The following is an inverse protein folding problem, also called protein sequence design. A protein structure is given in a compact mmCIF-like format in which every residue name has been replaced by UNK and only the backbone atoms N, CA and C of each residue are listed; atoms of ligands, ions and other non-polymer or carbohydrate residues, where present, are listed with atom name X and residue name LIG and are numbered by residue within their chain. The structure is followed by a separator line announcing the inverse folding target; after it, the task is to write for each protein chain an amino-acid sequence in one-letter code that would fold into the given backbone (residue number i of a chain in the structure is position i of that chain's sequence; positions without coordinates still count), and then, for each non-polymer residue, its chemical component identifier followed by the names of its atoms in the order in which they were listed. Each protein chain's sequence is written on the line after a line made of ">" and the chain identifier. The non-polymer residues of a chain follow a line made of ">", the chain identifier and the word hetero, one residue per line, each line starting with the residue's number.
data_IF_304961829449
#
_entry.id   IF_304961829449
#
_cell.length_a   1.000
_cell.length_b   1.000
_cell.length_c   1.000
_cell.angle_alpha   90.00
_cell.angle_beta   90.00
_cell.angle_gamma   90.00
#
_symmetry.space_group_name_H-M   'P 1'
#
loop_
_entity.id
_entity.type
_entity.pdbx_description
1 polymer ?
#
# COMPACT_ATOMS: atom_id res chain seq x y z
N UNK A 1 -21.80 27.53 56.04
CA UNK A 1 -21.65 28.06 54.66
C UNK A 1 -20.67 26.42 54.37
N UNK A 2 -21.81 25.43 53.74
CA UNK A 2 -21.21 24.21 53.10
C UNK A 2 -20.84 24.39 51.67
N UNK A 3 -19.76 24.67 51.36
CA UNK A 3 -19.06 24.37 49.93
C UNK A 3 -18.73 22.82 49.15
N UNK A 4 -20.42 22.63 48.63
CA UNK A 4 -19.95 21.43 47.75
C UNK A 4 -18.87 21.19 47.25
N UNK A 5 -18.00 19.86 47.11
CA UNK A 5 -17.06 19.22 46.16
C UNK A 5 -17.44 19.29 45.16
N UNK A 6 -17.89 19.44 44.03
CA UNK A 6 -18.32 19.14 42.63
C UNK A 6 -17.19 17.92 42.55
N UNK A 7 -17.18 16.28 42.80
CA UNK A 7 -16.71 15.28 42.37
C UNK A 7 -16.38 15.53 40.73
N UNK A 8 -15.16 15.54 40.43
CA UNK A 8 -14.89 15.10 39.07
C UNK A 8 -15.09 13.72 38.80
N UNK A 9 -15.69 13.81 37.68
CA UNK A 9 -16.43 12.03 37.19
C UNK A 9 -15.33 11.96 35.74
N UNK A 10 -14.68 10.95 36.73
CA UNK A 10 -13.48 10.65 36.07
C UNK A 10 -13.98 10.32 34.74
N UNK A 11 -13.33 10.91 33.74
CA UNK A 11 -13.53 10.20 32.27
C UNK A 11 -12.99 8.62 32.07
N UNK A 12 -14.27 7.49 31.67
CA UNK A 12 -13.73 6.66 31.78
C UNK A 12 -13.16 6.51 30.60
N UNK A 13 -11.94 5.64 30.35
CA UNK A 13 -11.45 5.45 28.90
C UNK A 13 -12.20 4.93 27.66
N UNK A 14 -11.86 5.91 26.57
CA UNK A 14 -12.76 5.20 26.01
C UNK A 14 -12.52 3.58 25.27
N UNK A 15 -13.82 2.94 25.28
CA UNK A 15 -13.47 1.29 25.16
C UNK A 15 -12.93 1.39 23.71
N UNK A 16 -11.55 0.69 23.72
CA UNK A 16 -10.93 0.92 22.57
C UNK A 16 -11.40 -0.38 21.58
N UNK A 17 -11.87 0.31 20.69
CA UNK A 17 -12.10 -0.63 19.74
C UNK A 17 -11.00 -2.29 18.91
N UNK A 18 -11.10 -2.85 20.04
CA UNK A 18 -10.28 -4.21 19.37
C UNK A 18 -10.75 -5.17 18.29
N UNK A 19 -9.96 -4.90 17.63
CA UNK A 19 -10.14 -6.19 16.36
C UNK A 19 -9.53 -6.98 16.40
N UNK A 20 -9.84 -8.30 16.17
CA UNK A 20 -9.20 -9.61 16.56
C UNK A 20 -8.59 -9.94 15.16
N UNK A 21 -7.15 -10.24 14.47
CA UNK A 21 -6.88 -10.77 13.65
C UNK A 21 -5.91 -12.05 13.69
N UNK A 22 -6.00 -12.76 12.74
CA UNK A 22 -4.91 -13.51 12.26
C UNK A 22 -3.56 -13.65 11.23
N UNK A 23 -3.87 -11.74 10.84
CA UNK A 23 -3.08 -12.42 9.38
C UNK A 23 -1.83 -11.21 9.73
N UNK A 24 -1.55 -10.04 10.75
CA UNK A 24 -0.47 -9.39 11.14
C UNK A 24 -0.15 -9.00 12.05
N UNK A 25 1.24 -9.03 12.62
CA UNK A 25 1.40 -9.21 13.73
C UNK A 25 3.00 -7.60 14.07
N UNK A 26 3.23 -7.05 14.40
CA UNK A 26 3.84 -6.18 14.75
C UNK A 26 4.57 -6.20 16.02
N UNK A 27 5.94 -6.82 15.63
CA UNK A 27 6.38 -7.07 16.97
C UNK A 27 7.73 -7.28 17.27
N UNK A 28 8.27 -6.40 18.34
CA UNK A 28 9.58 -6.34 18.08
C UNK A 28 10.53 -5.07 17.30
N UNK A 29 9.45 -4.46 16.72
CA UNK A 29 10.10 -3.67 15.68
C UNK A 29 9.86 -4.20 14.37
N UNK A 30 9.45 -5.44 13.89
CA UNK A 30 9.31 -6.37 12.94
C UNK A 30 7.60 -6.63 12.34
N UNK A 31 7.23 -6.54 11.28
CA UNK A 31 5.62 -7.02 10.61
C UNK A 31 6.22 -8.30 10.22
N UNK A 32 4.67 -9.05 10.63
CA UNK A 32 5.00 -10.59 10.17
C UNK A 32 3.57 -11.05 9.53
N UNK A 33 3.88 -11.68 8.78
CA UNK A 33 2.52 -12.38 8.30
C UNK A 33 2.21 -13.53 8.67
N UNK A 34 1.05 -13.93 9.39
CA UNK A 34 0.62 -15.40 9.70
C UNK A 34 1.93 -15.86 10.84
N UNK A 35 2.70 -14.98 11.59
CA UNK A 35 3.57 -15.27 11.89
C UNK A 35 5.04 -15.76 11.06
N UNK A 36 5.06 -15.33 10.01
CA UNK A 36 6.60 -15.29 9.03
C UNK A 36 6.66 -13.81 8.79
N UNK A 37 8.65 -13.75 9.26
CA UNK A 37 9.02 -12.43 9.27
C UNK A 37 8.46 -12.04 7.44
N UNK A 38 8.11 -10.40 6.90
CA UNK A 38 7.44 -10.15 6.37
C UNK A 38 8.97 -10.07 4.71
N UNK A 39 10.46 -9.93 6.08
CA UNK A 39 11.10 -9.29 4.93
C UNK A 39 12.12 -11.29 4.90
N UNK A 40 11.45 -12.17 5.31
CA UNK A 40 11.83 -13.51 4.62
C UNK A 40 10.90 -13.37 3.85
N UNK A 41 9.76 -13.50 3.56
CA UNK A 41 8.67 -13.88 2.70
C UNK A 41 9.26 -12.73 1.62
N UNK A 42 9.45 -11.50 1.84
CA UNK A 42 10.30 -10.92 0.67
C UNK A 42 11.23 -11.23 0.08
N UNK A 43 12.42 -12.18 0.83
CA UNK A 43 13.96 -12.73 0.18
C UNK A 43 12.98 -14.26 -0.47
N UNK A 44 12.36 -14.83 -0.19
CA UNK A 44 11.85 -15.97 -0.59
C UNK A 44 10.63 -16.58 -1.21
N UNK A 45 10.06 -15.84 -1.50
CA UNK A 45 8.50 -15.50 -1.99
C UNK A 45 8.19 -14.57 -3.03
N UNK A 46 7.62 -14.72 -4.10
CA UNK A 46 6.68 -13.75 -4.90
C UNK A 46 5.37 -13.48 -4.48
N UNK A 47 5.17 -11.95 -4.86
CA UNK A 47 4.11 -11.43 -4.04
C UNK A 47 2.82 -12.46 -4.24
N UNK A 48 2.53 -12.86 -5.80
CA UNK A 48 1.26 -13.97 -5.78
C UNK A 48 1.33 -15.11 -4.70
N UNK A 49 2.34 -15.79 -4.57
CA UNK A 49 2.53 -16.36 -3.46
C UNK A 49 2.10 -15.86 -1.93
N UNK A 50 2.76 -14.83 -1.43
CA UNK A 50 2.42 -14.46 -0.25
C UNK A 50 0.80 -13.47 -0.23
N UNK A 51 0.19 -13.80 -1.36
CA UNK A 51 -0.37 -12.66 -0.94
C UNK A 51 -2.21 -14.22 -1.18
N UNK A 52 -1.44 -15.51 -2.08
CA UNK A 52 -2.24 -16.41 -1.36
C UNK A 52 -2.40 -16.90 0.45
N UNK A 53 -0.97 -16.66 0.03
CA UNK A 53 -0.71 -17.13 1.83
C UNK A 53 -1.70 -16.74 3.02
N UNK A 54 -1.57 -15.19 2.81
CA UNK A 54 -2.21 -14.34 3.56
C UNK A 54 -3.99 -14.84 3.45
N UNK A 55 -4.53 -15.02 2.12
CA UNK A 55 -5.65 -15.68 2.04
C UNK A 55 -6.09 -17.13 2.94
N UNK A 56 -5.43 -17.92 2.39
CA UNK A 56 -5.41 -19.24 3.11
C UNK A 56 -4.95 -19.76 4.30
N UNK A 57 -3.43 -19.40 4.31
CA UNK A 57 -2.64 -19.89 5.34
C UNK A 57 -1.81 -20.62 4.35
N UNK A 58 -1.79 -21.10 3.33
CA UNK A 58 -0.90 -21.80 2.70
C UNK A 58 -0.45 -21.43 1.61
N UNK A 59 0.47 -21.72 0.96
CA UNK A 59 1.72 -21.26 -0.07
C UNK A 59 1.16 -21.99 -1.64
N UNK A 60 0.53 -21.79 -2.80
CA UNK A 60 0.33 -22.30 -3.97
C UNK A 60 1.02 -23.59 -4.01
N UNK A 61 0.69 -24.24 -5.00
CA UNK A 61 1.65 -25.55 -5.79
C UNK A 61 2.69 -24.53 -6.76
N UNK A 62 3.62 -24.84 -6.98
CA UNK A 62 4.52 -24.46 -8.14
C UNK A 62 3.89 -24.14 -9.62
N UNK A 63 2.86 -25.30 -9.66
CA UNK A 63 2.17 -25.16 -10.77
C UNK A 63 0.75 -24.42 -11.09
N UNK A 64 0.96 -23.55 -10.33
CA UNK A 64 -0.46 -22.77 -9.92
C UNK A 64 -0.56 -21.51 -11.02
N UNK A 65 -1.43 -21.61 -11.88
CA UNK A 65 -1.69 -20.40 -13.12
C UNK A 65 -1.39 -18.74 -12.96
N UNK A 66 -0.57 -18.10 -13.67
CA UNK A 66 -0.70 -16.81 -13.68
C UNK A 66 -2.04 -16.38 -13.10
N UNK A 67 -2.38 -14.98 -12.41
CA UNK A 67 -3.28 -14.25 -12.24
C UNK A 67 -3.71 -13.74 -13.98
N UNK A 68 -5.37 -13.91 -14.06
CA UNK A 68 -5.87 -13.18 -14.65
C UNK A 68 -7.08 -11.94 -14.49
N UNK A 69 -7.43 -11.24 -15.28
CA UNK A 69 -8.63 -10.47 -15.29
C UNK A 69 -9.58 -11.17 -16.77
N UNK A 70 -10.57 -11.25 -16.27
CA UNK A 70 -11.54 -11.88 -17.31
C UNK A 70 -11.61 -10.76 -18.81
N UNK A 71 -11.76 -10.83 -20.17
CA UNK A 71 -11.61 -9.96 -20.70
C UNK A 71 -12.53 -8.58 -21.00
N UNK A 72 -13.80 -9.43 -20.61
CA UNK A 72 -15.06 -8.67 -20.57
C UNK A 72 -14.60 -7.30 -19.38
N UNK A 73 -14.18 -7.85 -17.99
CA UNK A 73 -13.81 -6.94 -17.11
C UNK A 73 -12.44 -5.95 -17.22
N UNK A 74 -11.66 -6.72 -17.77
CA UNK A 74 -10.61 -5.39 -18.26
C UNK A 74 -10.83 -4.97 -19.59
N UNK A 75 -11.84 -5.03 -20.05
CA UNK A 75 -12.04 -3.71 -21.19
C UNK A 75 -12.77 -2.92 -20.74
N UNK A 76 -13.92 -3.27 -19.48
CA UNK A 76 -14.06 -2.29 -18.86
C UNK A 76 -13.81 -1.32 -18.13
N UNK A 77 -12.38 -1.85 -17.29
CA UNK A 77 -11.46 -1.55 -16.57
C UNK A 77 -10.93 0.09 -17.64
N UNK A 78 -10.20 -0.41 -18.70
CA UNK A 78 -9.51 -0.03 -19.39
C UNK A 78 -10.44 1.49 -20.24
N UNK A 79 -11.45 1.12 -20.92
CA UNK A 79 -12.04 2.28 -21.30
C UNK A 79 -12.29 3.15 -19.87
N UNK A 80 -12.75 2.82 -18.53
CA UNK A 80 -13.07 3.99 -17.36
C UNK A 80 -11.72 4.59 -17.35
N UNK A 81 -10.85 4.27 -17.03
CA UNK A 81 -9.36 4.32 -16.50
C UNK A 81 -8.95 6.10 -18.39
N UNK A 82 -9.11 5.15 -19.47
CA UNK A 82 -8.77 6.01 -20.46
C UNK A 82 -9.65 7.41 -20.72
N UNK A 83 -10.68 7.13 -19.73
CA UNK A 83 -11.46 8.55 -19.80
C UNK A 83 -11.28 9.73 -18.68
N UNK A 84 -10.06 9.69 -18.34
CA UNK A 84 -9.46 10.19 -17.26
C UNK A 84 -8.20 10.86 -18.51
N UNK A 85 -7.68 12.05 -17.79
CA UNK A 85 -7.12 13.19 -18.26
C UNK A 85 -5.68 12.88 -18.34
N UNK A 86 -4.53 12.94 -19.63
CA UNK A 86 -3.46 12.07 -19.57
C UNK A 86 -2.82 12.04 -18.39
N UNK A 87 -2.74 13.69 -17.62
CA UNK A 87 -2.10 13.58 -16.79
C UNK A 87 -2.22 13.27 -14.93
N UNK A 88 -3.71 12.36 -15.83
CA UNK A 88 -4.05 11.53 -14.14
C UNK A 88 -2.67 10.42 -13.95
N UNK A 89 -2.46 10.29 -12.39
CA UNK A 89 -1.75 9.84 -11.34
C UNK A 89 -1.89 7.88 -11.66
N UNK A 90 -1.22 7.33 -11.85
CA UNK A 90 -1.37 5.85 -12.01
C UNK A 90 -2.22 5.49 -10.57
N UNK A 91 -2.31 6.07 -9.43
CA UNK A 91 -3.41 5.36 -8.05
C UNK A 91 -4.65 6.10 -8.90
N UNK A 92 -5.14 7.23 -9.81
CA UNK A 92 -6.26 7.75 -9.94
C UNK A 92 -6.80 6.70 -11.16
N UNK A 93 -6.16 6.38 -11.94
CA UNK A 93 -6.32 5.17 -12.97
C UNK A 93 -6.50 4.08 -12.50
N UNK A 94 -5.98 3.46 -11.32
CA UNK A 94 -6.15 2.23 -10.20
C UNK A 94 -7.82 2.51 -9.50
N UNK A 95 -7.97 3.30 -8.98
CA UNK A 95 -9.19 3.57 -8.61
C UNK A 95 -10.83 3.40 -9.48
N UNK A 96 -10.70 4.02 -10.40
CA UNK A 96 -11.27 3.94 -11.54
C UNK A 96 -11.70 2.66 -12.27
N UNK A 97 -10.39 1.50 -12.28
CA UNK A 97 -10.50 0.69 -12.64
C UNK A 97 -11.01 -0.48 -12.05
N UNK A 98 -10.74 0.11 -10.67
CA UNK A 98 -11.50 -1.33 -9.71
C UNK A 98 -12.98 -1.13 -9.64
N UNK A 99 -13.39 0.20 -10.08
CA UNK A 99 -15.03 -0.23 -10.06
C UNK A 99 -15.50 -0.58 -11.25
N UNK A 100 -14.76 -0.49 -12.01
CA UNK A 100 -15.23 -0.54 -13.70
C UNK A 100 -14.96 -2.19 -13.64
N UNK A 101 -13.86 -3.12 -13.09
CA UNK A 101 -13.95 -4.42 -13.16
C UNK A 101 -14.77 -5.22 -12.97
N UNK A 102 -15.41 -4.77 -11.91
CA UNK A 102 -16.76 -5.32 -11.11
C UNK A 102 -17.54 -5.79 -11.99
N UNK A 103 -18.29 -5.00 -12.97
CA UNK A 103 -18.58 -5.06 -13.43
C UNK A 103 -19.26 -5.88 -14.44
N UNK A 104 -17.46 -6.82 -15.03
CA UNK A 104 -17.52 -8.05 -15.65
C UNK A 104 -17.03 -9.54 -15.25
N UNK A 105 -17.49 -9.41 -13.54
CA UNK A 105 -17.22 -10.68 -12.73
C UNK A 105 -18.78 -10.38 -12.04
N UNK A 106 -19.74 -11.35 -12.68
CA UNK A 106 -20.89 -12.36 -12.71
C UNK A 106 -21.38 -12.80 -10.81
N UNK A 107 -19.89 -13.70 -10.31
CA UNK A 107 -19.59 -14.51 -9.22
C UNK A 107 -19.42 -13.14 -8.23
N UNK A 108 -19.47 -11.76 -8.12
CA UNK A 108 -18.68 -11.11 -7.43
C UNK A 108 -19.12 -10.94 -6.05
N UNK A 109 -20.53 -10.93 -6.10
CA UNK A 109 -21.53 -11.36 -4.69
C UNK A 109 -21.31 -12.88 -4.02
N UNK A 110 -20.77 -13.66 -4.42
CA UNK A 110 -20.33 -14.92 -3.80
C UNK A 110 -18.94 -14.45 -2.85
N UNK A 111 -19.60 -14.35 -1.58
CA UNK A 111 -18.51 -14.14 -0.74
C UNK A 111 -17.84 -15.54 0.08
N UNK A 112 -18.09 -16.56 -0.64
CA UNK A 112 -16.73 -17.95 -0.10
C UNK A 112 -15.72 -18.23 -0.55
N UNK A 113 -14.86 -18.16 0.74
CA UNK A 113 -13.49 -18.03 0.35
C UNK A 113 -12.67 -18.06 -1.18
N UNK A 114 -13.28 -19.62 -1.65
CA UNK A 114 -12.45 -19.77 -3.32
C UNK A 114 -13.16 -18.90 -4.03
N UNK A 115 -14.32 -17.98 -4.06
CA UNK A 115 -14.85 -17.03 -4.51
C UNK A 115 -14.13 -16.01 -4.85
N UNK A 116 -13.95 -15.42 -2.79
CA UNK A 116 -13.08 -14.12 -2.97
C UNK A 116 -11.47 -13.93 -3.73
N UNK A 117 -11.13 -15.27 -3.17
CA UNK A 117 -9.99 -15.55 -3.49
C UNK A 117 -9.42 -15.52 -5.23
N UNK A 118 -10.44 -15.86 -5.80
CA UNK A 118 -10.55 -15.90 -7.25
C UNK A 118 -10.85 -14.83 -7.96
N UNK A 119 -11.78 -13.64 -7.23
CA UNK A 119 -12.41 -12.02 -7.57
C UNK A 119 -10.72 -11.88 -6.54
N UNK A 120 -9.97 -11.79 -5.66
CA UNK A 120 -9.08 -11.05 -5.66
C UNK A 120 -7.91 -11.51 -6.65
N UNK A 121 -7.71 -12.26 -7.28
CA UNK A 121 -6.23 -13.00 -8.52
C UNK A 121 -6.90 -12.12 -9.20
N UNK A 122 -8.16 -11.80 -9.88
CA UNK A 122 -8.76 -11.10 -10.88
C UNK A 122 -8.49 -9.74 -10.86
N UNK A 123 -9.19 -9.49 -9.93
CA UNK A 123 -9.01 -7.87 -9.23
C UNK A 123 -7.20 -7.24 -9.65
N UNK A 124 -6.63 -8.22 -8.69
CA UNK A 124 -5.26 -7.77 -8.64
C UNK A 124 -4.12 -7.28 -9.79
N UNK A 125 -4.46 -8.54 -10.57
CA UNK A 125 -4.04 -8.66 -12.03
C UNK A 125 -4.59 -7.55 -13.31
N UNK A 126 -6.10 -7.59 -13.21
CA UNK A 126 -6.57 -6.36 -13.32
C UNK A 126 -6.61 -4.66 -13.60
N UNK A 127 -6.28 -5.01 -12.35
CA UNK A 127 -5.54 -3.16 -11.75
C UNK A 127 -3.90 -2.85 -12.27
N UNK A 128 -3.08 -3.99 -12.45
CA UNK A 128 -2.18 -3.59 -13.22
C UNK A 128 -2.37 -3.94 -14.77
N UNK A 129 -3.11 -4.40 -15.49
CA UNK A 129 -3.33 -4.62 -16.78
C UNK A 129 -4.26 -3.55 -17.52
N UNK A 130 -4.97 -2.87 -16.35
CA UNK A 130 -5.54 -1.69 -16.90
C UNK A 130 -4.96 -0.21 -16.94
N UNK A 131 -3.51 -0.18 -16.64
CA UNK A 131 -2.65 0.68 -16.40
C UNK A 131 -2.02 0.85 -18.38
N UNK A 132 -2.04 2.43 -18.57
CA UNK A 132 -1.63 2.53 -19.69
C UNK A 132 0.18 2.19 -19.95
N UNK A 133 -0.07 1.57 -21.21
CA UNK A 133 1.44 0.51 -20.94
C UNK A 133 2.26 1.93 -21.56
N UNK A 134 3.46 2.29 -20.88
CA UNK A 134 4.65 2.61 -20.90
C UNK A 134 5.86 2.17 -21.76
N UNK A 135 6.14 1.13 -21.33
CA UNK A 135 7.19 0.03 -21.81
C UNK A 135 6.40 -0.45 -23.11
N UNK A 136 8.08 -0.88 -24.37
CA UNK A 136 7.82 -1.01 -25.17
C UNK A 136 7.66 -3.07 -25.30
N UNK A 137 8.82 -3.01 -24.15
CA UNK A 137 8.91 -4.89 -24.58
C UNK A 137 7.71 -5.52 -24.04
N UNK A 138 7.25 -6.51 -24.62
CA UNK A 138 5.96 -7.24 -24.24
C UNK A 138 6.86 -8.02 -22.93
N UNK A 139 5.11 -8.47 -22.33
CA UNK A 139 4.84 -8.67 -20.87
C UNK A 139 6.21 -9.36 -19.98
N UNK A 140 6.95 -8.24 -19.84
CA UNK A 140 8.51 -8.69 -19.15
C UNK A 140 7.46 -9.79 -17.78
N UNK A 141 7.77 -10.51 -18.12
CA UNK A 141 6.92 -11.88 -17.00
C UNK A 141 5.55 -11.85 -16.65
N UNK A 142 5.42 -13.25 -16.21
CA UNK A 142 3.83 -13.23 -15.91
C UNK A 142 3.40 -12.99 -15.06
N UNK A 143 4.07 -12.36 -13.87
CA UNK A 143 3.37 -11.78 -12.84
C UNK A 143 3.07 -10.10 -12.61
N UNK A 144 2.86 -10.14 -11.46
CA UNK A 144 1.75 -9.00 -11.34
C UNK A 144 2.95 -7.87 -11.17
N UNK A 145 4.14 -8.20 -10.87
CA UNK A 145 5.16 -6.98 -10.64
C UNK A 145 5.88 -6.18 -12.40
N UNK A 146 5.78 -7.42 -12.99
CA UNK A 146 6.19 -7.29 -14.48
C UNK A 146 5.24 -6.49 -15.41
N UNK A 147 4.16 -6.68 -15.21
CA UNK A 147 2.69 -6.19 -15.51
C UNK A 147 2.84 -4.35 -15.05
N UNK A 148 3.20 -4.37 -13.91
CA UNK A 148 2.65 -3.13 -13.03
C UNK A 148 4.19 -2.48 -13.54
N UNK A 149 5.01 -3.06 -13.61
CA UNK A 149 6.18 -2.29 -14.40
C UNK A 149 5.91 -1.54 -15.21
N UNK A 150 5.81 -2.49 -16.37
CA UNK A 150 5.30 -2.14 -17.78
C UNK A 150 4.06 -0.79 -18.12
N UNK A 151 3.20 -0.49 -16.97
CA UNK A 151 2.53 0.67 -16.52
C UNK A 151 3.03 1.82 -15.66
N UNK A 152 4.14 1.61 -15.72
CA UNK A 152 4.54 2.28 -14.52
C UNK A 152 6.28 3.03 -14.77
N UNK A 153 6.83 1.99 -16.17
CA UNK A 153 8.23 2.38 -16.58
C UNK A 153 8.19 2.53 -17.72
N UNK A 154 8.92 3.45 -18.18
CA UNK A 154 9.54 3.27 -19.97
C UNK A 154 10.45 2.50 -20.55
N UNK A 155 11.37 2.21 -19.46
CA UNK A 155 12.49 1.30 -19.52
C UNK A 155 11.99 0.00 -19.31
N UNK A 156 13.09 -1.40 -20.09
CA UNK A 156 12.40 -2.37 -20.13
C UNK A 156 13.32 -2.85 -18.52
N UNK A 157 12.76 -3.67 -17.93
CA UNK A 157 13.25 -4.18 -16.20
C UNK A 157 14.27 -4.95 -16.30
N UNK A 158 14.95 -4.63 -15.29
CA UNK A 158 16.24 -5.36 -15.19
C UNK A 158 15.58 -6.27 -14.29
N UNK A 159 16.04 -7.63 -14.59
CA UNK A 159 15.78 -8.55 -13.72
C UNK A 159 16.12 -8.33 -12.04
N UNK A 160 16.93 -7.89 -11.46
CA UNK A 160 17.36 -7.18 -10.26
C UNK A 160 16.33 -6.24 -10.15
N UNK A 161 15.89 -4.95 -10.94
CA UNK A 161 14.66 -3.84 -10.14
C UNK A 161 13.90 -5.02 -10.33
N UNK A 162 13.11 -5.78 -10.75
CA UNK A 162 12.01 -6.33 -11.64
C UNK A 162 11.93 -7.11 -10.20
N UNK A 163 12.58 -7.69 -9.88
CA UNK A 163 12.84 -8.35 -7.92
C UNK A 163 12.44 -7.59 -7.29
N UNK A 164 13.18 -6.44 -7.40
CA UNK A 164 13.22 -5.55 -5.76
C UNK A 164 11.38 -4.98 -5.76
N UNK A 165 10.74 -4.43 -6.74
CA UNK A 165 9.39 -3.94 -7.24
C UNK A 165 8.58 -5.44 -6.97
N UNK A 166 8.81 -6.74 -6.64
CA UNK A 166 8.28 -7.83 -6.41
C UNK A 166 8.56 -7.79 -5.32
N UNK A 167 9.44 -7.56 -4.46
CA UNK A 167 9.69 -7.87 -2.92
C UNK A 167 8.86 -6.57 -2.41
N UNK A 168 8.93 -5.55 -2.83
CA UNK A 168 8.55 -4.11 -2.66
C UNK A 168 6.87 -4.27 -2.57
N UNK A 169 5.76 -5.39 -3.48
CA UNK A 169 4.98 -6.06 -3.24
C UNK A 169 4.69 -6.56 -2.06
N UNK A 170 5.30 -7.43 -1.64
CA UNK A 170 5.38 -8.24 -0.98
C UNK A 170 5.40 -7.91 0.86
N UNK A 171 6.88 -6.21 0.81
CA UNK A 171 6.65 -6.31 2.24
C UNK A 171 5.29 -4.96 2.13
N UNK A 172 4.85 -4.94 1.26
CA UNK A 172 3.53 -3.85 1.43
C UNK A 172 2.23 -4.77 1.58
N UNK A 173 1.99 -5.74 1.45
CA UNK A 173 0.58 -6.61 0.92
C UNK A 173 -0.20 -6.39 2.26
N UNK A 174 0.44 -6.15 3.10
CA UNK A 174 -0.39 -5.89 4.67
C UNK A 174 0.55 -5.19 5.50
N UNK A 175 -0.72 -4.83 6.68
CA UNK A 175 0.35 -3.70 7.72
C UNK A 175 -0.54 -3.67 8.69
N UNK A 176 -1.32 -4.72 9.58
CA UNK A 176 -2.31 -4.52 10.50
C UNK A 176 -3.52 -3.80 10.45
N UNK A 177 -4.12 -3.27 11.05
CA UNK A 177 -5.03 -1.88 11.12
C UNK A 177 -4.95 -0.96 10.73
N UNK A 178 -4.00 -0.53 9.67
CA UNK A 178 -4.26 0.80 9.27
C UNK A 178 -5.75 1.44 8.56
N UNK A 179 -5.54 2.41 8.36
CA UNK A 179 -6.66 3.27 8.02
C UNK A 179 -7.65 2.75 6.96
N UNK A 180 -6.78 2.47 6.09
CA UNK A 180 -7.77 1.98 4.77
C UNK A 180 -7.98 0.39 4.99
N UNK A 181 -7.21 -0.60 5.38
CA UNK A 181 -7.47 -1.71 6.05
C UNK A 181 -8.51 -1.79 7.18
N UNK A 182 -9.04 -0.42 8.36
CA UNK A 182 -9.96 -0.56 8.71
C UNK A 182 -11.21 -0.32 8.20
N UNK A 183 -11.13 0.83 7.01
CA UNK A 183 -12.33 0.78 5.55
C UNK A 183 -12.74 -0.30 4.75
N UNK A 184 -11.65 -1.04 5.01
CA UNK A 184 -11.89 -2.40 3.77
C UNK A 184 -12.76 -3.29 5.21
N UNK A 185 -12.22 -3.77 6.29
CA UNK A 185 -12.68 -4.29 7.46
C UNK A 185 -14.38 -4.07 7.31
N UNK A 186 -14.31 -2.35 7.64
CA UNK A 186 -16.22 -2.14 7.64
C UNK A 186 -16.82 -2.73 6.50
N UNK A 187 -16.38 -2.23 5.20
CA UNK A 187 -16.92 -2.32 3.90
C UNK A 187 -17.68 -3.89 3.88
N UNK A 188 -16.45 -4.86 4.52
CA UNK A 188 -16.37 -6.31 4.35
C UNK A 188 -17.38 -6.58 5.47
N UNK A 189 -17.46 -6.05 6.70
CA UNK A 189 -18.42 -6.20 7.68
C UNK A 189 -19.79 -6.33 7.31
N UNK A 190 -20.30 -5.46 6.59
CA UNK A 190 -21.36 -5.56 5.79
C UNK A 190 -21.95 -6.40 4.52
N UNK A 191 -20.92 -7.30 4.40
CA UNK A 191 -21.15 -7.82 3.24
C UNK A 191 -20.99 -7.39 1.31
N UNK A 192 -20.25 -5.88 1.78
CA UNK A 192 -19.69 -5.51 0.26
C UNK A 192 -18.82 -6.59 -0.32
N UNK A 193 -19.24 -6.84 -1.52
CA UNK A 193 -18.16 -7.50 -2.65
C UNK A 193 -16.89 -7.26 -2.45
N UNK A 194 -15.87 -7.98 -2.75
CA UNK A 194 -14.11 -8.19 -3.06
C UNK A 194 -13.87 -6.46 -3.72
N UNK A 195 -14.75 -6.26 -4.99
CA UNK A 195 -14.13 -4.71 -5.67
C UNK A 195 -14.79 -3.73 -4.47
N UNK A 196 -16.31 -3.92 -4.28
CA UNK A 196 -16.39 -2.67 -3.50
C UNK A 196 -15.00 -2.53 -1.89
N UNK A 197 -15.05 -3.69 -1.56
CA UNK A 197 -13.91 -3.94 -0.42
C UNK A 197 -12.77 -2.72 -0.83
N UNK A 198 -12.04 -3.65 -2.10
CA UNK A 198 -10.64 -2.82 -2.25
C UNK A 198 -11.23 -1.24 -2.83
N UNK A 199 -12.00 -1.24 -3.68
CA UNK A 199 -12.77 0.12 -3.76
C UNK A 199 -12.36 1.18 -2.38
N UNK A 200 -12.91 0.96 -1.24
CA UNK A 200 -13.13 1.52 -0.03
C UNK A 200 -11.64 2.00 0.28
N UNK A 201 -10.89 0.65 0.07
CA UNK A 201 -9.33 0.68 0.80
C UNK A 201 -8.17 1.64 -0.39
N UNK A 202 -8.75 1.68 -1.49
CA UNK A 202 -7.87 2.56 -2.67
C UNK A 202 -8.60 3.51 -2.15
N UNK A 203 -9.74 4.42 -1.74
CA UNK A 203 -10.17 5.38 -1.63
C UNK A 203 -9.86 6.43 -0.37
N UNK A 204 -9.44 5.64 0.66
CA UNK A 204 -8.93 5.85 2.06
C UNK A 204 -7.18 6.17 1.45
N UNK A 205 -6.79 5.21 0.98
CA UNK A 205 -5.09 5.37 0.76
C UNK A 205 -4.91 6.52 -0.21
N UNK A 206 -5.97 7.38 -0.92
CA UNK A 206 -5.53 8.32 -1.44
C UNK A 206 -5.57 9.55 -0.52
N UNK A 207 -5.31 9.30 1.03
CA UNK A 207 -5.64 10.50 1.39
C UNK A 207 -4.05 10.96 1.96
N UNK A 208 -3.41 12.38 2.08
CA UNK A 208 -2.46 12.83 2.15
C UNK A 208 -1.48 13.04 3.65
N UNK A 209 -2.09 11.84 4.62
CA UNK A 209 -1.55 11.19 5.59
C UNK A 209 -1.35 9.99 5.64
N UNK A 210 -1.61 9.20 4.63
CA UNK A 210 -1.69 7.71 4.03
C UNK A 210 -0.58 7.26 3.36
N UNK A 211 -1.01 7.39 1.95
CA UNK A 211 -0.48 7.00 0.48
C UNK A 211 0.14 8.20 -0.13
N UNK A 212 -0.18 9.31 0.12
CA UNK A 212 0.35 10.43 -0.79
C UNK A 212 2.05 11.08 0.32
N UNK A 213 2.27 10.00 1.60
CA UNK A 213 3.56 10.47 1.69
C UNK A 213 4.59 10.37 0.44
N UNK A 214 4.72 8.96 -0.30
CA UNK A 214 5.51 8.71 -1.40
C UNK A 214 5.94 9.61 -2.68
N UNK A 215 4.67 10.27 -3.03
CA UNK A 215 4.66 11.30 -4.03
C UNK A 215 5.55 13.01 -3.16
N UNK A 216 5.50 12.90 -2.07
CA UNK A 216 6.17 14.25 -1.11
C UNK A 216 7.87 13.64 -1.65
N UNK A 217 7.94 11.95 -1.18
CA UNK A 217 9.43 11.63 -1.67
C UNK A 217 10.30 12.14 -3.03
N UNK A 218 8.92 11.17 -3.61
CA UNK A 218 9.20 11.09 -5.33
C UNK A 218 9.54 12.75 -5.58
N UNK A 219 8.63 14.58 -5.69
CA UNK A 219 9.12 15.37 -5.70
C UNK A 219 10.26 16.05 -4.85
N UNK A 220 10.77 15.17 -3.57
CA UNK A 220 12.07 15.52 -3.02
C UNK A 220 13.32 15.31 -4.24
N UNK A 221 13.37 13.55 -4.46
CA UNK A 221 13.93 13.23 -5.40
C UNK A 221 14.03 13.92 -6.42
N UNK A 222 13.47 14.48 -7.54
CA UNK A 222 12.55 15.20 -8.47
C UNK A 222 13.48 16.61 -8.35
N UNK A 223 13.95 17.12 -7.39
CA UNK A 223 14.51 18.36 -7.13
C UNK A 223 16.33 18.04 -6.88
N UNK A 224 16.43 17.40 -6.90
CA UNK A 224 18.28 16.46 -6.09
C UNK A 224 18.53 16.24 -7.30
N UNK A 225 19.24 16.54 -8.59
CA UNK A 225 19.95 16.10 -9.73
C UNK A 225 21.18 15.61 -9.16
N UNK A 226 21.83 15.71 -8.26
CA UNK A 226 23.43 15.67 -7.93
C UNK A 226 23.38 14.83 -6.11
N UNK A 227 23.89 14.09 -5.83
CA UNK A 227 24.26 13.97 -4.41
C UNK A 227 24.66 14.94 -3.67
N UNK A 228 25.76 15.83 -4.04
CA UNK A 228 26.10 16.96 -3.32
C UNK A 228 25.22 18.16 -2.80
N UNK A 229 23.89 17.89 -3.63
CA UNK A 229 22.87 18.74 -3.51
C UNK A 229 22.04 18.53 -2.29
N UNK A 230 22.29 17.33 -1.99
CA UNK A 230 20.99 16.65 -0.90
C UNK A 230 21.22 16.93 0.82
N UNK A 231 22.35 17.71 0.68
CA UNK A 231 22.51 18.07 2.13
C UNK A 231 21.76 19.67 2.02
N UNK A 232 21.60 19.89 1.03
CA UNK A 232 21.30 21.24 0.65
C UNK A 232 19.64 21.78 0.94
N UNK A 233 19.18 20.38 0.13
CA UNK A 233 17.43 20.44 -0.28
C UNK A 233 17.17 20.06 1.39
N UNK A 234 17.44 18.71 1.90
CA UNK A 234 16.58 18.71 3.36
C UNK A 234 16.95 20.09 4.00
N UNK A 235 18.44 20.77 4.33
CA UNK A 235 18.16 21.76 5.08
C UNK A 235 17.53 23.07 4.98
N UNK A 236 16.89 23.49 3.31
CA UNK A 236 16.10 24.18 2.86
C UNK A 236 14.52 23.89 3.21
N UNK A 237 14.14 22.63 3.27
CA UNK A 237 12.53 22.05 4.04
C UNK A 237 12.77 22.09 5.43
N UNK A 238 13.90 21.65 6.58
CA UNK A 238 13.50 22.25 7.53
C UNK A 238 13.58 23.67 8.06
N UNK A 239 14.53 24.59 7.35
CA UNK A 239 14.26 26.11 7.78
C UNK A 239 12.96 26.65 7.30
N UNK A 240 11.86 26.03 6.52
CA UNK A 240 10.48 25.98 6.07
C UNK A 240 9.69 25.46 6.97
N UNK A 241 10.25 25.26 8.11
CA UNK A 241 9.59 24.61 9.18
C UNK A 241 8.65 22.82 8.61
N UNK A 242 9.21 22.70 7.46
CA UNK A 242 8.61 21.65 6.60
C UNK A 242 8.70 20.13 6.61
N UNK A 243 7.97 19.11 7.45
CA UNK A 243 7.84 17.69 7.75
C UNK A 243 8.75 17.17 6.56
N UNK A 244 9.95 16.15 6.82
CA UNK A 244 10.31 15.92 5.81
C UNK A 244 9.71 13.94 5.86
N UNK A 245 8.65 14.22 4.74
CA UNK A 245 8.18 12.97 4.02
C UNK A 245 9.39 11.66 4.01
N UNK A 246 8.48 10.36 4.27
CA UNK A 246 9.71 8.99 3.90
C UNK A 246 10.77 8.45 5.00
N UNK A 247 10.81 9.57 6.29
CA UNK A 247 11.16 9.56 7.18
C UNK A 247 10.31 9.43 8.50
N UNK A 248 11.26 8.59 9.97
CA UNK A 248 10.42 8.02 10.05
C UNK A 248 9.15 7.29 10.54
N UNK A 249 8.16 6.55 11.34
CA UNK A 249 7.46 5.40 11.33
C UNK A 249 7.19 5.33 12.94
N UNK A 250 5.35 5.75 13.01
CA UNK A 250 5.25 5.17 14.61
C UNK A 250 4.95 4.04 15.38
N UNK A 251 5.21 3.04 14.25
CA UNK A 251 5.35 2.20 14.32
C UNK A 251 6.84 0.89 14.63
N UNK A 252 7.85 1.87 14.21
CA UNK A 252 9.23 1.92 13.97
C UNK A 252 10.00 2.39 14.24
N UNK A 253 10.31 2.96 15.70
CA UNK A 253 11.06 4.64 16.24
C UNK A 253 12.54 4.14 15.75
N UNK A 254 12.83 2.86 15.91
CA UNK A 254 14.20 2.64 15.37
C UNK A 254 14.49 2.31 13.74
N UNK A 255 13.63 2.23 13.15
CA UNK A 255 13.98 1.96 11.94
C UNK A 255 12.70 1.44 11.42
N UNK A 256 12.23 1.55 10.20
CA UNK A 256 11.15 0.26 9.33
C UNK A 256 11.67 -0.49 8.58
N UNK A 257 12.21 -1.72 8.81
CA UNK A 257 12.60 -3.07 8.69
C UNK A 257 12.02 -3.16 6.54
N UNK A 258 11.39 -2.80 6.48
CA UNK A 258 10.97 -2.82 5.24
C UNK A 258 11.62 -1.40 4.32
N UNK A 259 11.84 -0.97 4.96
CA UNK A 259 12.31 0.28 4.06
C UNK A 259 13.77 -0.35 4.03
N UNK A 260 14.47 -0.86 4.86
CA UNK A 260 15.81 -1.19 5.17
C UNK A 260 16.09 -2.33 4.10
N UNK A 261 15.29 -3.33 4.30
CA UNK A 261 15.44 -4.29 3.18
C UNK A 261 15.20 -4.17 1.55
N UNK A 262 14.32 -3.13 1.27
CA UNK A 262 14.21 -2.39 0.12
C UNK A 262 15.21 -1.78 -0.54
N UNK A 263 15.76 -0.66 0.11
CA UNK A 263 17.05 0.15 -0.15
C UNK A 263 18.15 -0.63 -0.10
N UNK A 264 18.38 -1.78 0.92
CA UNK A 264 19.68 -3.05 0.42
C UNK A 264 19.43 -3.57 -0.83
N UNK A 265 18.28 -4.00 -1.32
CA UNK A 265 17.98 -4.61 -2.34
C UNK A 265 18.62 -4.11 -3.54
N UNK A 266 17.83 -2.44 -3.59
CA UNK A 266 18.66 -1.04 -4.57
C UNK A 266 19.38 -1.11 -4.82
N UNK A 267 20.37 -1.19 -3.95
CA UNK A 267 21.61 -0.83 -3.54
C UNK A 267 22.51 -2.78 -4.34
N UNK A 268 22.08 -3.49 -4.31
CA UNK A 268 22.19 -4.61 -4.78
C UNK A 268 22.16 -4.65 -6.31
N UNK A 269 20.92 -4.12 -6.49
CA UNK A 269 20.58 -4.07 -8.04
C UNK A 269 20.92 -3.18 -8.66
N UNK A 270 21.38 -2.03 -8.33
CA UNK A 270 21.42 -0.65 -9.24
C UNK A 270 23.04 -0.32 -8.37
N UNK A 271 23.92 -0.45 -7.97
CA UNK A 271 25.06 -0.38 -7.80
C UNK A 271 25.90 0.21 -8.72
N UNK A 272 25.81 1.94 -8.55
CA UNK A 272 26.57 2.47 -9.46
C UNK A 272 26.44 3.41 -10.28
N UNK A 273 24.72 3.07 -9.59
CA UNK A 273 23.67 3.91 -10.59
C UNK A 273 23.75 5.63 -10.10
N UNK A 274 23.80 6.57 -10.41
CA UNK A 274 23.29 8.22 -10.27
C UNK A 274 22.67 8.18 -9.24
N UNK A 275 21.09 7.81 -9.90
CA UNK A 275 20.13 8.04 -9.14
C UNK A 275 20.39 7.63 -7.76
N UNK A 276 20.77 6.47 -7.67
CA UNK A 276 20.58 5.63 -6.55
C UNK A 276 21.65 6.79 -5.50
N UNK A 277 22.72 7.05 -6.15
CA UNK A 277 23.59 7.90 -4.98
C UNK A 277 22.85 9.11 -4.59
N UNK A 278 22.04 9.69 -5.14
CA UNK A 278 20.74 10.83 -4.52
C UNK A 278 20.60 10.16 -3.58
N UNK A 279 19.87 9.11 -3.72
CA UNK A 279 19.02 8.58 -2.58
C UNK A 279 20.11 8.08 -0.75
N UNK A 280 20.99 7.69 -1.53
CA UNK A 280 21.82 7.65 -0.26
C UNK A 280 22.33 9.18 -0.11
N UNK A 281 22.91 10.00 -0.69
CA UNK A 281 23.19 10.96 -0.12
C UNK A 281 21.99 11.88 0.39
N UNK A 282 20.77 11.57 0.48
CA UNK A 282 19.56 12.39 0.79
C UNK A 282 19.33 11.58 2.41
N UNK A 283 19.92 9.89 2.72
CA UNK A 283 19.87 9.05 3.68
C UNK A 283 20.78 9.67 4.75
N UNK A 284 22.08 9.93 4.34
CA UNK A 284 23.18 10.32 4.93
C UNK A 284 22.98 11.90 5.38
N UNK A 285 22.36 12.91 4.68
CA UNK A 285 22.19 14.57 5.06
C UNK A 285 21.16 14.21 6.24
N UNK A 286 20.16 13.62 6.27
CA UNK A 286 19.14 13.25 7.20
C UNK A 286 19.58 12.45 8.52
N UNK A 287 20.34 11.47 8.21
CA UNK A 287 21.43 10.90 9.44
C UNK A 287 22.39 11.82 9.99
N UNK A 288 23.05 12.76 9.58
CA UNK A 288 23.94 13.15 9.98
C UNK A 288 23.42 14.43 10.75
N UNK A 289 21.91 14.38 11.05
CA UNK A 289 21.01 15.96 11.91
C UNK A 289 20.07 15.25 12.59
N UNK A 290 20.44 14.07 13.02
CA UNK A 290 19.82 13.05 13.74
C UNK A 290 18.50 12.86 13.64
N UNK A 291 18.09 12.81 12.28
CA UNK A 291 16.34 12.67 11.67
C UNK A 291 16.20 11.66 11.87
N UNK A 292 14.71 11.18 11.92
CA UNK A 292 14.78 10.02 12.00
C UNK A 292 15.10 9.18 10.71
N UNK A 293 14.91 7.45 11.15
CA UNK A 293 15.50 6.83 9.95
C UNK A 293 14.51 7.01 8.86
N UNK A 294 14.95 6.48 7.51
CA UNK A 294 14.11 5.86 6.38
C UNK A 294 12.78 4.77 6.66
N UNK A 295 11.33 5.38 6.17
CA UNK A 295 10.62 4.94 6.11
C UNK A 295 10.15 4.21 4.67
N UNK A 296 8.92 3.27 4.60
CA UNK A 296 8.82 2.53 3.14
C UNK A 296 8.37 3.10 2.51
N UNK A 297 7.98 4.40 2.65
CA UNK A 297 7.56 5.39 1.60
C UNK A 297 8.71 6.16 0.57
N UNK A 298 9.72 6.18 1.30
CA UNK A 298 11.42 6.90 0.56
C UNK A 298 12.02 5.57 0.02
N UNK A 299 11.71 4.68 0.56
CA UNK A 299 12.09 3.09 -0.51
C UNK A 299 11.26 3.01 -1.24
N UNK A 300 10.22 3.13 -1.46
CA UNK A 300 9.25 3.20 -2.67
C UNK A 300 9.73 4.37 -3.78
N UNK A 301 9.83 5.13 -3.00
CA UNK A 301 10.21 6.55 -4.15
C UNK A 301 11.78 6.44 -4.32
N UNK A 302 12.84 5.72 -3.65
CA UNK A 302 13.95 5.28 -4.16
C UNK A 302 13.59 4.32 -5.31
N UNK A 303 13.07 3.32 -5.41
CA UNK A 303 13.01 2.16 -6.21
C UNK A 303 12.30 2.90 -7.44
N UNK A 304 11.35 3.83 -7.61
CA UNK A 304 10.27 4.53 -8.84
C UNK A 304 11.95 5.63 -9.28
N UNK A 305 12.11 6.13 -8.74
CA UNK A 305 13.38 7.08 -8.82
C UNK A 305 15.00 6.44 -9.72
N UNK A 306 15.16 5.02 -9.29
CA UNK A 306 15.78 4.45 -9.48
C UNK A 306 15.52 3.66 -11.12
N UNK A 307 14.25 3.00 -10.63
CA UNK A 307 13.72 2.18 -12.27
C UNK A 307 13.11 3.31 -13.48
N UNK A 308 12.86 4.36 -13.24
CA UNK A 308 13.03 6.04 -14.00
C UNK A 308 11.06 5.75 -14.33
N UNK A 309 10.15 5.36 -12.65
CA UNK A 309 9.08 5.23 -12.95
C UNK A 309 8.29 6.67 -13.29
N UNK A 310 6.76 6.73 -13.48
CA UNK A 310 6.37 7.72 -13.60
C UNK A 310 5.96 8.16 -12.30
N UNK A 311 5.54 9.53 -12.19
CA UNK A 311 5.34 10.05 -10.95
C UNK A 311 4.05 9.66 -10.19
N UNK A 312 3.95 9.44 -9.32
CA UNK A 312 2.95 8.29 -8.58
C UNK A 312 2.94 6.60 -8.40
N UNK A 313 4.15 6.52 -8.64
CA UNK A 313 4.50 4.70 -8.76
C UNK A 313 4.39 4.03 -7.14
N UNK A 314 4.86 5.41 -7.01
CA UNK A 314 4.96 4.59 -5.48
C UNK A 314 3.73 4.10 -5.07
N UNK A 315 3.02 5.28 -5.00
CA UNK A 315 1.56 4.95 -4.58
C UNK A 315 1.01 4.44 -5.23
N UNK A 316 1.11 3.84 -6.19
CA UNK A 316 -0.02 2.83 -7.03
C UNK A 316 1.05 1.32 -6.99
N UNK A 317 2.21 1.58 -6.61
CA UNK A 317 2.79 0.10 -6.08
C UNK A 317 2.03 -0.37 -4.93
N UNK A 318 2.25 0.55 -3.85
CA UNK A 318 1.61 -0.03 -2.40
C UNK A 318 0.04 0.44 -2.35
N UNK A 319 -0.67 0.62 -3.40
CA UNK A 319 -2.43 0.39 -3.48
C UNK A 319 -2.19 -0.95 -4.38
N UNK A 320 -1.83 -1.55 -5.42
CA UNK A 320 -1.76 -3.03 -5.37
C UNK A 320 -1.55 -3.96 -4.34
N UNK A 321 -0.65 -3.85 -3.88
CA UNK A 321 0.09 -4.74 -3.31
C UNK A 321 -1.11 -5.06 -1.74
N UNK A 322 -1.40 -3.67 -1.54
CA UNK A 322 -2.33 -4.03 -0.11
C UNK A 322 -3.58 -4.26 -0.65
N UNK A 323 -3.76 -4.22 -1.73
CA UNK A 323 -5.35 -5.30 -1.89
C UNK A 323 -5.49 -6.60 -1.59
N UNK A 324 -3.97 -7.26 -1.53
CA UNK A 324 -3.58 -8.49 -1.03
C UNK A 324 -4.47 -8.46 0.68
N UNK A 325 -3.71 -7.62 1.49
CA UNK A 325 -4.11 -7.49 2.74
C UNK A 325 -5.38 -6.87 3.06
N UNK A 326 -6.22 -5.89 2.28
CA UNK A 326 -7.97 -5.58 2.54
C UNK A 326 -8.52 -6.85 2.41
N UNK A 327 -8.09 -8.06 1.26
CA UNK A 327 -9.14 -8.85 0.64
C UNK A 327 -9.10 -10.43 2.13
N UNK A 328 -7.47 -10.45 2.43
CA UNK A 328 -7.69 -10.83 3.66
C UNK A 328 -8.24 -10.86 4.76
N UNK A 329 -8.24 -9.44 5.02
CA UNK A 329 -8.65 -8.87 6.20
C UNK A 329 -10.56 -9.18 5.74
N UNK A 330 -11.18 -9.09 4.58
CA UNK A 330 -12.33 -9.33 4.21
C UNK A 330 -13.04 -10.48 4.53
N UNK A 331 -11.78 -11.62 3.84
CA UNK A 331 -12.40 -13.12 4.45
C UNK A 331 -12.44 -13.27 5.95
N UNK A 332 -11.42 -12.85 6.96
CA UNK A 332 -12.24 -12.38 8.37
C UNK A 332 -13.67 -11.95 8.98
N UNK A 333 -13.81 -10.88 8.60
CA UNK A 333 -15.23 -9.90 8.13
C UNK A 333 -16.57 -11.23 7.76
N UNK A 334 -15.99 -11.64 6.33
CA UNK A 334 -17.19 -12.29 6.31
C UNK A 334 -17.70 -13.81 7.21
N UNK A 335 -16.20 -14.37 7.33
CA UNK A 335 -16.93 -15.43 8.33
C UNK A 335 -17.20 -14.93 9.64
N UNK A 336 -16.76 -13.54 10.26
CA UNK A 336 -17.68 -13.08 11.44
C UNK A 336 -18.90 -13.30 10.92
N UNK A 337 -19.60 -12.84 9.88
CA UNK A 337 -20.89 -12.10 9.55
C UNK A 337 -21.47 -11.18 10.55
N UNK A 338 -21.09 -10.37 11.20
CA UNK A 338 -21.09 -9.20 12.32
C UNK A 338 -20.60 -7.96 11.70
N UNK A 339 -21.72 -6.71 11.59
CA UNK A 339 -21.34 -5.39 11.45
C UNK A 339 -20.50 -5.24 12.20
N UNK A 340 -20.04 -4.20 11.80
CA UNK A 340 -18.54 -3.47 12.43
C UNK A 340 -19.48 -1.72 12.95
N UNK A 341 -19.87 -1.58 13.76
CA UNK A 341 -20.81 -0.53 14.63
C UNK A 341 -20.59 -0.08 15.44
N UNK A 342 -19.87 1.03 15.59
CA UNK A 342 -19.09 2.07 16.76
C UNK A 342 -20.54 2.93 17.19
N UNK A 343 -20.64 3.56 18.28
CA UNK A 343 -21.24 4.39 18.60
C UNK A 343 -20.63 6.19 18.88
N UNK A 344 -21.79 6.50 18.34
CA UNK A 344 -21.38 8.20 18.66
C UNK A 344 -21.57 8.42 19.96
N UNK A 345 -20.70 9.07 20.41
CA UNK A 345 -21.40 10.52 21.91
C UNK A 345 -21.95 11.58 21.25
N UNK A 346 -23.00 11.86 21.29
CA UNK A 346 -23.59 13.23 21.01
C UNK A 346 -22.98 14.10 21.69
N UNK A 347 -22.27 15.57 21.15
CA UNK A 347 -21.80 16.93 21.88
C UNK A 347 -22.58 17.97 21.10
N UNK A 348 -23.64 17.57 20.40
CA UNK A 348 -24.42 19.18 19.65
C UNK A 348 -25.34 19.59 21.10
N UNK A 349 -26.08 20.49 20.61
CA UNK A 349 -27.22 20.72 21.14
C UNK A 349 -28.16 19.99 21.65
N UNK A 350 -28.67 19.89 22.71
CA UNK A 350 -29.36 18.88 23.37
C UNK A 350 -31.14 18.79 22.52
N UNK A 351 -31.38 17.92 22.33
CA UNK A 351 -32.54 17.94 21.39
C UNK A 351 -33.72 18.23 22.09
N UNK A 352 -34.62 19.03 21.21
CA UNK A 352 -35.80 19.56 21.90
C UNK A 352 -36.73 18.87 21.44
N UNK A 353 -37.63 18.06 22.68
CA UNK A 353 -38.64 17.33 22.96
C UNK A 353 -39.65 17.98 22.21
N UNK A 354 -40.58 18.04 21.42
CA UNK A 354 -41.45 18.79 20.82
C UNK A 354 -42.85 18.20 21.62
#
# INVERSE_FOLDING_TARGET
>A
THRGRAGRRGRRPAAELVVRSALTAIEGGAPFYRGLPVTELAAGHGFEEVAEWLWSGRFPAPTAPPWRAGAAALAAGRRAQAALPPEALPLERIRVAAVALASGDDLRMELHPAAVTAAGRALIAGLADCLPRLSRSPDAGVGVAGRLWGGLSPLDPEPALLGALDAALVLLADHELAASTMAARVAASVRADPYAVAAVGLATVSGSLHGGASLAVEALLAEVERPEQAARAVGQRLRRGERLRGFGHPLYPDGDPRAAYLLDRLRRAAGGSPRLAVVDALVEATRRRGLPPPNVDLALAALGHVAGMARGAGEAIFAVARVAGWLAHALEEYERATPIRLRAVYTGPPPTRA
#
